data_IF_613702397428
#
_entry.id   IF_613702397428
#
_cell.length_a   1.000
_cell.length_b   1.000
_cell.length_c   1.000
_cell.angle_alpha   90.00
_cell.angle_beta   90.00
_cell.angle_gamma   90.00
#
_symmetry.space_group_name_H-M   'P 1'
#
loop_
_entity.id
_entity.type
_entity.pdbx_description
1 polymer ?
#
# COMPACT_ATOMS: atom_id res chain seq x y z
N UNK A 1 -0.96 16.45 18.05
CA UNK A 1 0.31 15.83 17.60
C UNK A 1 0.76 16.95 16.82
N UNK A 2 2.47 17.15 16.72
CA UNK A 2 3.33 18.68 16.16
C UNK A 2 3.70 17.35 14.92
N UNK A 3 4.59 18.44 14.15
CA UNK A 3 5.28 17.85 13.14
C UNK A 3 6.51 16.88 13.78
N UNK A 4 6.96 16.85 14.44
CA UNK A 4 8.48 16.33 14.85
C UNK A 4 7.48 14.54 15.77
N UNK A 5 6.42 14.47 16.14
CA UNK A 5 5.41 13.38 16.16
C UNK A 5 5.46 12.43 14.88
N UNK A 6 4.66 13.18 14.07
CA UNK A 6 4.44 12.88 12.83
C UNK A 6 5.58 12.39 11.94
N UNK A 7 6.37 13.15 11.93
CA UNK A 7 7.47 12.89 11.02
C UNK A 7 8.14 11.63 11.90
N UNK A 8 8.47 10.99 13.08
CA UNK A 8 8.73 10.04 13.36
C UNK A 8 8.14 9.02 13.13
N UNK A 9 6.71 9.38 13.16
CA UNK A 9 5.81 8.46 12.86
C UNK A 9 5.76 7.67 11.86
N UNK A 10 6.42 8.24 10.98
CA UNK A 10 6.74 8.34 9.25
C UNK A 10 7.59 7.76 8.96
N UNK A 11 8.49 8.15 9.91
CA UNK A 11 10.01 6.94 9.82
C UNK A 11 10.16 5.78 10.20
N UNK A 12 9.27 5.94 11.49
CA UNK A 12 8.88 4.22 11.80
C UNK A 12 8.21 3.03 10.80
N UNK A 13 7.19 3.95 10.41
CA UNK A 13 6.71 3.14 9.42
C UNK A 13 7.16 3.22 8.10
N UNK A 14 8.16 3.79 7.29
CA UNK A 14 9.49 3.29 6.77
C UNK A 14 9.94 1.74 6.95
N UNK A 15 10.36 2.18 8.00
CA UNK A 15 11.67 1.10 8.86
C UNK A 15 10.79 -0.06 8.68
N UNK A 16 9.17 -0.35 8.78
CA UNK A 16 8.86 -1.38 9.08
C UNK A 16 8.61 -2.25 6.96
N UNK A 17 8.55 -1.32 6.11
CA UNK A 17 8.87 -1.63 4.97
C UNK A 17 9.84 -1.20 4.39
N UNK A 18 10.82 -2.20 4.00
CA UNK A 18 11.97 -1.93 3.93
C UNK A 18 12.06 -1.63 2.07
N UNK A 19 11.11 -2.01 1.43
CA UNK A 19 10.90 -1.76 0.10
C UNK A 19 11.07 -0.33 -0.70
N UNK A 20 10.63 0.59 0.57
CA UNK A 20 10.59 1.74 0.45
C UNK A 20 12.41 2.43 0.14
N UNK A 21 12.88 1.59 0.35
CA UNK A 21 14.67 1.94 0.42
C UNK A 21 15.26 1.43 -0.72
N UNK A 22 14.86 -0.38 -1.26
CA UNK A 22 15.26 -0.73 -2.20
C UNK A 22 14.58 -1.27 -3.09
N UNK A 23 13.23 -1.34 -3.03
CA UNK A 23 12.09 -2.01 -4.20
C UNK A 23 12.58 -1.02 -5.42
N UNK A 24 12.45 -1.75 -6.27
CA UNK A 24 11.86 -0.87 -7.63
C UNK A 24 10.81 0.25 -8.17
N UNK A 25 10.71 0.84 -8.38
CA UNK A 25 9.82 2.30 -8.87
C UNK A 25 9.14 1.63 -10.06
N UNK A 26 7.39 1.21 -10.11
CA UNK A 26 7.08 1.10 -11.19
C UNK A 26 5.54 2.33 -11.64
N UNK A 27 6.12 3.26 -11.92
CA UNK A 27 4.85 4.17 -12.11
C UNK A 27 3.33 3.44 -12.57
N UNK A 28 2.14 4.27 -12.19
CA UNK A 28 1.03 3.33 -12.66
C UNK A 28 0.03 4.97 -13.08
N UNK A 29 -0.33 4.44 -13.93
CA UNK A 29 -1.30 4.97 -15.02
C UNK A 29 -2.47 5.68 -13.95
N UNK A 30 -2.53 6.89 -13.83
CA UNK A 30 -3.54 7.91 -12.97
C UNK A 30 -4.57 8.38 -14.08
N UNK A 31 -5.64 8.57 -13.94
CA UNK A 31 -6.63 9.04 -14.97
C UNK A 31 -6.40 10.63 -14.60
N UNK A 32 -6.15 11.31 -13.54
CA UNK A 32 -5.90 12.39 -12.88
C UNK A 32 -4.04 12.96 -12.90
N UNK A 33 -3.78 13.73 -13.54
CA UNK A 33 -2.43 14.59 -13.36
C UNK A 33 -2.15 15.28 -12.54
N UNK A 34 -3.14 15.67 -11.03
CA UNK A 34 -2.92 16.52 -10.02
C UNK A 34 -2.43 15.07 -9.13
N UNK A 35 -2.55 13.78 -9.45
CA UNK A 35 -2.52 12.75 -8.48
C UNK A 35 -1.48 11.90 -8.93
N UNK A 36 -0.09 11.65 -8.33
CA UNK A 36 0.85 10.61 -8.36
C UNK A 36 0.52 9.19 -7.74
N UNK A 37 0.85 8.49 -8.62
CA UNK A 37 0.44 7.01 -7.71
C UNK A 37 1.68 5.87 -8.88
N UNK A 38 2.63 5.30 -7.81
CA UNK A 38 3.02 4.27 -8.00
C UNK A 38 3.31 2.88 -7.34
N UNK A 39 3.77 1.69 -7.14
CA UNK A 39 4.16 0.96 -6.57
C UNK A 39 5.73 1.17 -6.67
N UNK A 40 5.98 0.68 -5.43
CA UNK A 40 7.38 -0.30 -4.59
C UNK A 40 7.58 -1.32 -4.47
N UNK A 41 8.02 -2.08 -5.22
CA UNK A 41 8.11 -3.39 -4.94
C UNK A 41 9.65 -4.23 -4.91
N UNK A 42 9.83 -5.38 -3.87
CA UNK A 42 10.65 -5.95 -3.79
C UNK A 42 10.25 -7.55 -3.74
N UNK A 43 10.94 -8.10 -4.68
CA UNK A 43 10.45 -9.72 -4.71
C UNK A 43 11.04 -10.66 -3.44
N UNK A 44 10.94 -11.54 -3.43
CA UNK A 44 10.90 -12.69 -2.37
C UNK A 44 13.20 -12.58 -2.36
N UNK A 45 13.61 -13.11 -3.56
CA UNK A 45 14.32 -13.58 -3.99
C UNK A 45 15.23 -12.07 -4.21
N UNK A 46 15.00 -10.75 -3.90
CA UNK A 46 15.61 -9.59 -4.13
C UNK A 46 15.70 -9.25 -2.87
N UNK A 47 14.98 -9.43 -1.67
CA UNK A 47 14.79 -9.41 -0.49
C UNK A 47 16.00 -9.71 0.51
N UNK A 48 16.73 -9.03 0.98
CA UNK A 48 17.64 -9.74 2.18
C UNK A 48 16.87 -10.02 3.21
N UNK A 49 15.78 -10.33 3.40
CA UNK A 49 14.99 -10.75 4.43
C UNK A 49 14.37 -11.77 3.91
N UNK A 50 14.04 -12.09 2.92
CA UNK A 50 13.38 -13.51 2.28
C UNK A 50 12.05 -13.37 2.29
N UNK A 51 11.44 -11.82 2.22
CA UNK A 51 9.95 -11.61 2.11
C UNK A 51 9.84 -10.59 0.91
N UNK A 52 8.76 -11.29 0.24
CA UNK A 52 7.99 -10.14 -0.99
C UNK A 52 7.53 -8.90 -0.25
N UNK A 53 7.64 -7.65 -0.10
CA UNK A 53 6.74 -6.46 0.09
C UNK A 53 6.67 -5.19 -1.26
N UNK A 54 5.24 -4.68 -1.52
CA UNK A 54 4.76 -4.16 -2.10
C UNK A 54 4.17 -2.97 -1.55
N UNK A 55 4.63 -2.29 -2.01
CA UNK A 55 3.72 -0.76 -1.42
C UNK A 55 3.21 0.57 -2.14
N UNK A 56 1.92 0.36 -2.63
CA UNK A 56 1.08 1.52 -3.57
C UNK A 56 1.26 3.01 -2.83
N UNK A 57 1.73 3.81 -3.48
CA UNK A 57 2.17 5.12 -3.14
C UNK A 57 1.25 5.95 -4.04
N UNK A 58 0.31 6.97 -3.37
CA UNK A 58 -0.69 7.33 -4.20
C UNK A 58 -0.51 8.94 -3.37
N UNK A 59 0.01 10.00 -3.86
CA UNK A 59 -0.53 11.54 -3.63
C UNK A 59 -0.78 12.08 -4.29
N UNK A 60 -1.78 13.06 -4.09
CA UNK A 60 -2.52 14.45 -4.20
C UNK A 60 -1.34 15.32 -4.03
N UNK A 61 -0.93 16.16 -5.79
CA UNK A 61 0.12 17.21 -5.80
C UNK A 61 -0.51 18.90 -5.11
N UNK A 62 -2.39 18.06 -5.69
CA UNK A 62 -3.05 19.67 -5.93
C UNK A 62 -2.93 20.04 -4.02
N UNK A 63 -3.67 21.30 -3.89
CA UNK A 63 -4.42 21.66 -2.32
C UNK A 63 -5.93 21.78 -2.17
N UNK A 64 -6.42 20.91 -3.50
CA UNK A 64 -8.01 20.91 -3.45
C UNK A 64 -8.12 19.24 -3.44
N UNK A 65 -8.97 18.79 -2.54
CA UNK A 65 -9.64 17.28 -3.31
C UNK A 65 -9.99 16.77 -4.76
N UNK A 66 -9.49 15.55 -4.88
CA UNK A 66 -9.01 15.29 -5.99
C UNK A 66 -9.54 13.67 -6.23
N UNK A 67 -10.37 13.11 -7.15
CA UNK A 67 -10.35 11.93 -7.47
C UNK A 67 -9.32 11.35 -8.46
N UNK A 68 -9.05 9.68 -8.46
CA UNK A 68 -8.34 9.62 -8.97
C UNK A 68 -9.00 7.88 -9.57
N UNK A 69 -8.98 7.44 -10.78
CA UNK A 69 -8.66 6.06 -11.08
C UNK A 69 -7.54 5.41 -11.38
N UNK A 70 -7.53 4.11 -10.78
CA UNK A 70 -5.98 3.99 -10.63
C UNK A 70 -6.41 2.12 -11.92
N UNK A 71 -5.43 2.14 -12.75
CA UNK A 71 -5.47 0.81 -13.38
C UNK A 71 -4.27 0.46 -12.44
N UNK A 72 -5.05 -0.91 -11.43
CA UNK A 72 -4.43 -1.68 -10.68
C UNK A 72 -4.74 -3.24 -11.04
N UNK A 73 -5.20 -3.62 -12.25
CA UNK A 73 -5.37 -5.10 -12.85
C UNK A 73 -3.79 -6.04 -12.66
N UNK A 74 -2.93 -5.44 -12.09
CA UNK A 74 -2.13 -6.48 -12.53
C UNK A 74 -1.75 -6.63 -11.05
N UNK A 75 -2.68 -5.93 -10.16
CA UNK A 75 -2.68 -7.02 -8.23
C UNK A 75 -3.88 -6.99 -8.54
N UNK A 76 -4.85 -7.69 -9.09
CA UNK A 76 -6.10 -8.05 -9.10
C UNK A 76 -6.41 -9.22 -7.94
N UNK A 77 -7.13 -9.49 -7.29
CA UNK A 77 -7.25 -10.09 -5.86
C UNK A 77 -6.67 -9.45 -4.64
N UNK A 78 -5.39 -8.23 -4.85
CA UNK A 78 -4.85 -8.16 -4.15
C UNK A 78 -5.86 -7.30 -2.71
N UNK A 79 -5.61 -7.04 -1.61
CA UNK A 79 -5.85 -6.48 -0.81
C UNK A 79 -5.10 -5.25 -0.30
N UNK A 80 -5.47 -3.93 -0.14
CA UNK A 80 -4.45 -2.82 0.13
C UNK A 80 -4.79 -2.62 1.40
N UNK A 81 -3.85 -2.80 2.09
CA UNK A 81 -4.00 -2.27 3.70
C UNK A 81 -3.45 -0.52 3.94
N UNK A 82 -4.13 -0.03 4.52
CA UNK A 82 -3.35 1.44 4.78
C UNK A 82 -2.41 1.45 5.86
N UNK A 83 -0.95 1.86 5.62
CA UNK A 83 -0.12 1.45 6.67
C UNK A 83 0.28 2.44 7.94
N UNK A 84 -0.96 3.33 8.35
CA UNK A 84 -0.94 4.48 9.16
C UNK A 84 -1.66 3.70 9.82
N UNK A 85 -2.53 3.30 9.59
CA UNK A 85 -3.95 2.96 10.49
C UNK A 85 -4.08 1.28 10.36
N UNK A 86 -3.50 1.24 9.39
CA UNK A 86 -3.92 -0.74 8.97
C UNK A 86 -5.50 -1.30 8.76
N UNK A 87 -5.76 -0.04 7.97
CA UNK A 87 -7.32 -0.29 7.66
C UNK A 87 -7.40 -0.99 6.07
N UNK A 88 -8.09 -1.64 5.95
CA UNK A 88 -7.90 -2.93 4.81
C UNK A 88 -9.06 -2.04 3.64
N UNK A 89 -8.71 -1.90 2.68
CA UNK A 89 -9.43 -1.32 1.52
C UNK A 89 -10.25 -2.33 0.77
N UNK A 90 -11.28 -1.92 0.12
CA UNK A 90 -11.78 -3.18 -1.19
C UNK A 90 -10.92 -3.72 -1.97
N UNK A 91 -10.81 -5.46 -1.91
CA UNK A 91 -9.83 -5.74 -3.05
C UNK A 91 -10.03 -5.36 -4.15
N UNK A 92 -8.52 -5.26 -4.75
CA UNK A 92 -8.35 -4.77 -6.51
C UNK A 92 -9.44 -6.05 -7.25
N UNK A 93 -10.16 -5.56 -7.98
CA UNK A 93 -10.98 -5.90 -9.61
C UNK A 93 -10.16 -5.84 -10.36
N UNK A 94 -11.32 -6.46 -11.52
CA UNK A 94 -10.80 -5.71 -12.75
C UNK A 94 -11.14 -4.27 -13.48
N UNK A 95 -11.82 -3.45 -12.86
CA UNK A 95 -12.34 -2.19 -12.66
C UNK A 95 -11.21 -1.29 -11.99
N UNK A 96 -11.00 -0.03 -12.53
CA UNK A 96 -10.36 1.17 -12.11
C UNK A 96 -10.18 1.50 -10.83
N UNK A 97 -9.40 1.93 -10.31
CA UNK A 97 -9.18 1.34 -8.59
C UNK A 97 -9.40 3.02 -7.95
N UNK A 98 -10.67 3.15 -7.88
CA UNK A 98 -11.30 4.67 -7.49
C UNK A 98 -10.88 4.88 -5.96
N UNK A 99 -9.54 6.60 -5.88
CA UNK A 99 -9.64 6.86 -4.78
C UNK A 99 -9.93 8.22 -4.76
N UNK A 100 -10.18 8.62 -3.19
CA UNK A 100 -10.44 10.19 -3.28
C UNK A 100 -9.47 10.93 -2.39
N UNK A 101 -8.98 11.56 -2.45
CA UNK A 101 -7.36 12.03 -1.88
C UNK A 101 -8.02 13.86 -1.25
N UNK A 102 -7.33 14.36 0.11
CA UNK A 102 -7.68 15.52 0.20
C UNK A 102 -6.60 16.35 -0.25
N UNK A 103 -6.36 17.91 -0.26
CA UNK A 103 -5.47 18.12 -0.82
C UNK A 103 -4.33 18.21 0.17
N UNK A 104 -3.17 17.94 -0.52
CA UNK A 104 -1.82 17.29 -0.45
C UNK A 104 -1.81 15.97 0.05
N UNK A 105 -2.91 15.33 0.40
CA UNK A 105 -3.00 13.91 0.92
C UNK A 105 -1.92 12.99 0.14
N UNK A 106 -1.99 12.32 1.16
CA UNK A 106 -1.65 10.48 0.10
C UNK A 106 -1.85 9.59 1.28
N UNK A 107 -1.85 8.69 0.30
CA UNK A 107 -1.90 7.34 1.14
C UNK A 107 -0.65 6.49 0.75
N UNK A 108 -0.45 5.70 1.33
CA UNK A 108 0.32 3.89 1.61
C UNK A 108 -0.04 3.25 1.83
N UNK A 109 -0.44 1.96 1.09
CA UNK A 109 -1.07 0.93 0.88
C UNK A 109 0.15 -0.54 1.24
N UNK A 110 0.03 -1.01 1.80
CA UNK A 110 0.73 -2.57 1.81
C UNK A 110 -0.07 -3.11 0.25
N UNK A 111 0.28 -3.75 -0.01
CA UNK A 111 -0.79 -4.59 -1.08
C UNK A 111 -0.64 -6.14 -0.57
N UNK A 112 -1.94 -6.52 -0.06
CA UNK A 112 -1.26 -7.84 0.72
C UNK A 112 -1.62 -9.03 -0.50
N UNK A 113 -1.16 -9.83 -0.99
CA UNK A 113 -1.59 -10.94 -2.34
C UNK A 113 -3.22 -11.56 -1.50
N UNK A 114 -3.81 -12.16 -2.71
CA UNK A 114 -5.00 -12.89 -2.56
C UNK A 114 -4.54 -13.82 -1.62
N UNK A 115 -5.33 -14.43 -0.09
CA UNK A 115 -4.94 -15.32 0.95
C UNK A 115 -5.35 -16.58 -0.13
N UNK A 116 -4.67 -17.15 -0.50
CA UNK A 116 -4.81 -18.81 -0.64
C UNK A 116 -5.74 -19.32 0.22
N UNK A 117 -6.75 -19.33 0.20
CA UNK A 117 -8.16 -19.64 0.94
C UNK A 117 -8.15 -20.91 0.20
N UNK A 118 -7.24 -21.98 0.70
CA UNK A 118 -7.10 -23.02 -0.02
C UNK A 118 -6.23 -24.33 1.34
N UNK A 119 -5.60 -23.33 2.11
CA UNK A 119 -4.81 -24.54 2.84
C UNK A 119 -5.31 -24.11 4.51
N UNK A 120 -5.77 -25.17 5.40
CA UNK A 120 -6.24 -25.22 6.74
C UNK A 120 -7.22 -24.17 7.13
N UNK A 121 -8.30 -24.35 7.64
CA UNK A 121 -9.17 -24.29 8.32
C UNK A 121 -8.49 -24.88 9.96
N UNK A 122 -9.02 -23.90 10.95
CA UNK A 122 -9.26 -24.69 12.02
C UNK A 122 -7.85 -25.09 12.82
N UNK A 123 -7.07 -24.26 13.41
CA UNK A 123 -6.57 -24.72 14.67
C UNK A 123 -6.15 -22.90 15.38
N UNK A 124 -6.40 -22.64 16.48
CA UNK A 124 -6.53 -23.34 17.52
C UNK A 124 -6.17 -22.37 18.48
N UNK A 125 -7.05 -21.91 19.63
CA UNK A 125 -6.94 -21.55 20.77
C UNK A 125 -5.76 -21.51 21.15
N UNK A 126 -4.98 -19.78 21.19
CA UNK A 126 -4.35 -19.32 22.61
C UNK A 126 -2.89 -19.67 23.11
N UNK A 127 -1.65 -18.62 23.16
CA UNK A 127 -0.54 -19.10 23.82
C UNK A 127 -0.11 -17.68 24.23
N UNK A 128 -0.08 -17.29 25.74
CA UNK A 128 0.04 -16.63 26.85
C UNK A 128 1.13 -17.68 27.00
N UNK A 129 2.38 -17.69 27.22
CA UNK A 129 2.98 -17.25 28.30
C UNK A 129 4.02 -15.89 27.43
#
# INVERSE_FOLDING_TARGET
>A
GSLLHWTRKMIEIRQRHPVFGVGSYVELSASNPSVLAFTREITEDESPWGEMDTVLCVANLSRFPQPVELDMRRFEGYSPVECMGGVQFPAIGELPYLLTLPGHGFFWFQLLPPDDAGADGIVGAGRTV
#
